data_IF_122800042528
#
_entry.id   IF_122800042528
#
_cell.length_a   1.000
_cell.length_b   1.000
_cell.length_c   1.000
_cell.angle_alpha   90.00
_cell.angle_beta   90.00
_cell.angle_gamma   90.00
#
_symmetry.space_group_name_H-M   'P 1'
#
loop_
_entity.id
_entity.type
_entity.pdbx_description
1 polymer ?
#
# COMPACT_ATOMS: atom_id res chain seq x y z
N UNK A 1 7.16 -24.46 14.57
CA UNK A 1 6.64 -23.73 13.33
C UNK A 1 7.40 -22.10 13.29
N UNK A 2 7.67 -22.20 12.39
CA UNK A 2 8.84 -20.96 11.64
C UNK A 2 7.53 -19.94 11.85
N UNK A 3 7.79 -19.03 12.39
CA UNK A 3 7.15 -17.38 12.04
C UNK A 3 7.51 -16.10 11.39
N UNK A 4 7.15 -15.59 10.43
CA UNK A 4 7.78 -14.73 9.60
C UNK A 4 7.96 -13.78 10.55
N UNK A 5 8.58 -12.78 10.66
CA UNK A 5 9.27 -11.35 11.91
C UNK A 5 8.22 -10.35 11.24
N UNK A 6 7.69 -9.52 11.70
CA UNK A 6 6.99 -8.65 11.23
C UNK A 6 7.53 -7.40 10.65
N UNK A 7 7.12 -6.71 9.70
CA UNK A 7 7.49 -6.02 8.70
C UNK A 7 6.56 -4.57 9.09
N UNK A 8 7.02 -3.40 8.65
CA UNK A 8 6.75 -2.24 8.19
C UNK A 8 6.90 -1.55 6.94
N UNK A 9 6.31 -1.78 5.66
CA UNK A 9 6.59 -1.47 4.72
C UNK A 9 7.23 -0.01 4.52
N UNK A 10 7.98 0.71 4.12
CA UNK A 10 8.06 2.20 3.89
C UNK A 10 7.47 2.57 2.45
N UNK A 11 5.96 3.32 2.87
CA UNK A 11 4.67 3.74 1.81
C UNK A 11 5.01 5.51 1.55
N UNK A 12 5.25 5.35 0.48
CA UNK A 12 4.84 7.06 -0.21
C UNK A 12 3.83 7.16 -1.21
N UNK A 13 3.17 7.66 -1.35
CA UNK A 13 2.08 8.30 -1.80
C UNK A 13 2.78 9.82 -2.90
N UNK A 14 2.63 10.22 -4.14
CA UNK A 14 2.36 11.21 -5.27
C UNK A 14 1.16 11.33 -5.66
N UNK A 15 0.78 12.38 -6.13
CA UNK A 15 0.06 12.68 -7.07
C UNK A 15 0.36 12.66 -8.53
N UNK A 16 -0.28 12.16 -9.43
CA UNK A 16 0.30 12.49 -11.15
C UNK A 16 -0.36 14.15 -11.92
N UNK A 17 -0.08 14.68 -12.47
CA UNK A 17 -0.31 15.46 -13.18
C UNK A 17 -1.86 15.20 -13.36
N UNK A 18 -2.70 13.76 -13.46
CA UNK A 18 -3.97 13.71 -13.83
C UNK A 18 -5.11 13.81 -12.22
N UNK A 19 -6.21 13.88 -12.01
CA UNK A 19 -6.65 14.30 -10.85
C UNK A 19 -7.38 13.22 -10.19
N UNK A 20 -7.39 11.85 -11.05
CA UNK A 20 -7.89 10.94 -10.40
C UNK A 20 -6.60 9.87 -10.26
N UNK A 21 -5.19 9.69 -10.80
CA UNK A 21 -4.12 8.73 -10.12
C UNK A 21 -3.04 9.20 -9.52
N UNK A 22 -2.85 8.44 -8.50
CA UNK A 22 -1.52 8.60 -7.90
C UNK A 22 -0.26 7.45 -7.95
N UNK A 23 0.77 7.54 -7.76
CA UNK A 23 2.18 6.63 -8.10
C UNK A 23 2.11 6.36 -6.29
N UNK A 24 2.36 5.26 -5.92
CA UNK A 24 2.76 4.54 -4.59
C UNK A 24 3.84 4.01 -5.04
N UNK A 25 4.56 4.29 -3.65
CA UNK A 25 6.12 3.59 -3.64
C UNK A 25 6.25 2.62 -2.56
N UNK A 26 6.25 1.54 -2.43
CA UNK A 26 6.44 0.74 -1.38
C UNK A 26 7.37 -0.33 -1.52
N UNK A 27 8.35 -0.28 -0.35
CA UNK A 27 9.58 -0.92 0.04
C UNK A 27 9.56 -1.72 1.18
N UNK A 28 9.89 -2.72 1.24
CA UNK A 28 10.40 -3.75 2.25
C UNK A 28 12.14 -3.30 2.68
N UNK A 29 12.08 -2.55 4.19
CA UNK A 29 12.94 -2.24 4.64
C UNK A 29 14.09 -3.57 5.67
N UNK A 30 12.93 -4.82 5.47
CA UNK A 30 13.42 -5.45 6.55
C UNK A 30 14.40 -6.86 5.90
N UNK A 31 14.58 -7.66 6.19
CA UNK A 31 15.59 -9.35 6.20
C UNK A 31 14.41 -10.20 5.93
N UNK A 32 13.07 -9.82 5.88
CA UNK A 32 12.11 -11.48 5.89
C UNK A 32 11.08 -10.63 4.34
N UNK A 33 10.51 -11.72 4.02
CA UNK A 33 9.57 -11.48 3.11
C UNK A 33 8.83 -10.75 3.67
N UNK A 34 7.84 -9.69 2.95
CA UNK A 34 6.36 -9.32 3.22
C UNK A 34 5.36 -9.74 2.36
N UNK A 35 4.98 -10.53 3.21
CA UNK A 35 4.02 -12.02 2.79
C UNK A 35 2.70 -11.41 2.48
N UNK A 36 2.20 -11.71 1.35
CA UNK A 36 0.67 -11.88 1.42
C UNK A 36 -0.05 -9.99 1.11
N UNK A 37 0.75 -9.10 0.90
CA UNK A 37 0.49 -7.85 1.00
C UNK A 37 -0.63 -7.24 0.12
N UNK A 38 -1.67 -7.15 0.22
CA UNK A 38 -2.73 -6.54 0.12
C UNK A 38 -2.45 -5.00 0.42
N UNK A 39 -3.02 -3.69 -0.54
CA UNK A 39 -3.23 -2.30 -0.52
C UNK A 39 -5.00 -1.89 -0.48
N UNK A 40 -4.99 -1.13 0.48
CA UNK A 40 -6.48 -0.25 0.63
C UNK A 40 -6.25 0.80 0.63
N UNK A 41 -7.03 1.93 0.14
CA UNK A 41 -7.32 3.46 0.13
C UNK A 41 -7.58 3.46 1.59
N UNK A 42 -7.30 4.28 2.33
CA UNK A 42 -8.35 4.68 3.89
C UNK A 42 -8.29 6.14 3.98
N UNK A 43 -9.51 6.52 4.33
CA UNK A 43 -9.59 7.97 4.44
C UNK A 43 -9.35 8.12 5.76
N UNK A 44 -8.21 9.66 6.35
CA UNK A 44 -7.38 9.43 7.34
C UNK A 44 -8.31 9.87 8.60
N UNK A 45 -9.31 10.67 7.92
CA UNK A 45 -10.35 10.99 9.28
C UNK A 45 -11.25 10.02 9.35
N UNK A 46 -11.45 9.51 8.60
CA UNK A 46 -13.18 8.08 9.09
C UNK A 46 -12.45 7.11 9.03
N UNK A 47 -11.38 6.51 8.57
CA UNK A 47 -10.75 5.31 8.86
C UNK A 47 -11.53 4.64 7.74
N UNK A 48 -12.70 5.10 7.07
CA UNK A 48 -13.25 4.00 5.93
C UNK A 48 -12.26 3.83 5.00
N UNK A 49 -12.31 2.48 3.98
CA UNK A 49 -11.45 2.45 3.10
C UNK A 49 -12.47 2.86 2.13
N UNK A 50 -11.48 3.88 1.16
CA UNK A 50 -12.31 4.37 -0.21
C UNK A 50 -12.42 3.67 -0.95
N UNK A 51 -13.51 3.95 -1.67
CA UNK A 51 -13.91 2.98 -2.75
C UNK A 51 -14.64 3.83 -4.39
N UNK A 52 -14.65 3.02 -5.25
CA UNK A 52 -14.24 2.05 -5.54
C UNK A 52 -12.19 2.49 -5.53
N UNK A 53 -11.14 1.94 -5.31
CA UNK A 53 -9.64 1.98 -5.48
C UNK A 53 -9.20 0.99 -6.76
N UNK A 54 -8.61 1.29 -7.45
CA UNK A 54 -8.17 0.64 -8.51
C UNK A 54 -6.05 0.57 -8.39
N UNK A 55 -5.66 -0.78 -7.86
CA UNK A 55 -4.54 -0.91 -7.94
C UNK A 55 -3.94 -1.40 -9.32
N UNK A 56 -2.67 -0.83 -9.77
CA UNK A 56 -1.93 -1.71 -10.83
C UNK A 56 -1.56 -3.37 -10.54
N UNK A 57 -1.35 -2.90 -9.76
CA UNK A 57 -0.85 -4.33 -8.23
C UNK A 57 -1.59 -4.22 -6.90
N UNK A 58 -2.13 -4.87 -6.68
CA UNK A 58 -2.73 -5.09 -5.39
C UNK A 58 -2.61 -5.99 -4.25
N UNK A 59 -2.42 -7.50 -4.89
CA UNK A 59 -1.88 -8.17 -4.12
C UNK A 59 -0.83 -8.86 -4.46
N UNK A 60 0.71 -8.85 -3.60
CA UNK A 60 1.70 -9.35 -3.99
C UNK A 60 3.01 -9.24 -2.83
N UNK A 61 3.69 -10.44 -2.75
CA UNK A 61 5.10 -10.33 -2.16
C UNK A 61 5.91 -9.53 -2.16
N UNK A 62 6.54 -8.94 -1.31
CA UNK A 62 7.87 -8.05 -1.44
C UNK A 62 8.97 -8.33 -0.65
N UNK A 63 10.26 -8.82 -1.51
CA UNK A 63 11.13 -9.67 -1.05
C UNK A 63 12.10 -8.21 -0.03
N UNK A 64 13.07 -8.67 0.80
CA UNK A 64 13.91 -8.05 1.45
C UNK A 64 14.59 -6.78 0.35
N UNK A 65 14.56 -5.44 0.44
CA UNK A 65 14.94 -4.81 -0.24
C UNK A 65 14.13 -4.11 -1.24
N UNK A 66 13.48 -5.26 -1.99
CA UNK A 66 12.60 -4.75 -2.88
C UNK A 66 11.74 -3.51 -3.28
N UNK A 67 11.48 -2.76 -4.22
CA UNK A 67 10.95 -1.53 -4.08
C UNK A 67 9.88 -2.22 -5.11
N UNK A 68 8.52 -1.55 -5.27
CA UNK A 68 7.67 -1.47 -6.28
C UNK A 68 6.42 -0.37 -5.88
N UNK A 69 6.83 0.27 -7.56
CA UNK A 69 5.83 1.30 -8.28
C UNK A 69 4.57 0.60 -8.56
N UNK A 70 3.10 1.69 -7.90
CA UNK A 70 2.08 1.21 -7.80
C UNK A 70 1.04 1.74 -8.32
N UNK A 71 0.59 1.72 -9.34
CA UNK A 71 -0.70 2.86 -9.72
C UNK A 71 -2.15 2.80 -9.23
N UNK A 72 -2.28 3.85 -8.67
CA UNK A 72 -3.82 3.73 -7.98
C UNK A 72 -4.78 5.08 -8.56
N UNK A 73 -5.78 4.76 -8.87
CA UNK A 73 -6.87 5.33 -9.42
C UNK A 73 -8.00 5.38 -8.15
N UNK A 74 -8.16 6.36 -7.95
CA UNK A 74 -9.06 6.73 -7.32
C UNK A 74 -10.57 7.56 -7.66
N UNK A 75 -11.81 7.67 -6.94
CA UNK A 75 -12.75 8.55 -7.89
C UNK A 75 -12.26 10.20 -7.43
N UNK A 76 -12.92 11.14 -8.48
CA UNK A 76 -12.54 12.08 -8.39
C UNK A 76 -13.02 12.89 -6.95
N UNK A 77 -11.89 13.56 -6.73
CA UNK A 77 -11.99 14.50 -5.27
C UNK A 77 -11.87 13.91 -4.18
N UNK A 78 -10.90 12.35 -4.12
CA UNK A 78 -11.14 12.17 -2.96
C UNK A 78 -10.86 12.51 -1.43
N UNK A 79 -11.33 12.02 -0.11
CA UNK A 79 -10.62 12.56 0.59
C UNK A 79 -9.45 12.79 1.15
N UNK A 80 -8.86 13.56 1.97
CA UNK A 80 -7.54 13.05 2.67
C UNK A 80 -6.95 11.69 2.64
N UNK A 81 -6.52 10.74 2.04
CA UNK A 81 -5.84 9.36 2.58
C UNK A 81 -4.94 8.89 2.70
N UNK A 82 -4.62 7.84 3.30
CA UNK A 82 -3.35 6.92 3.43
C UNK A 82 -3.88 5.65 3.08
N UNK A 83 -2.33 4.85 2.52
CA UNK A 83 -2.15 3.76 1.96
C UNK A 83 -1.97 2.43 3.55
N UNK A 84 -2.63 1.79 3.17
CA UNK A 84 -2.53 0.61 4.40
C UNK A 84 -2.43 -0.37 3.96
N UNK A 85 -1.22 -1.08 4.00
CA UNK A 85 -0.69 -2.43 3.65
C UNK A 85 -1.73 -3.38 4.77
N UNK A 86 -1.81 -4.38 4.28
CA UNK A 86 -2.40 -5.47 5.34
C UNK A 86 -1.45 -6.81 4.54
N UNK A 87 -1.31 -7.61 5.42
CA UNK A 87 -0.51 -9.11 5.02
C UNK A 87 -0.17 -9.81 6.02
N UNK A 88 0.31 -10.72 5.83
CA UNK A 88 0.73 -12.05 7.01
C UNK A 88 1.45 -11.66 8.26
N UNK A 89 2.97 -11.07 7.87
CA UNK A 89 3.58 -10.55 8.90
C UNK A 89 3.56 -8.71 8.48
N UNK A 90 2.80 -8.09 8.23
CA UNK A 90 2.34 -6.63 8.57
C UNK A 90 2.18 -6.40 9.62
N UNK A 91 2.58 -5.20 10.26
CA UNK A 91 2.68 -4.42 11.47
C UNK A 91 1.83 -3.49 10.94
N UNK A 92 0.36 -2.91 11.73
CA UNK A 92 -0.18 -2.30 11.58
C UNK A 92 -0.48 -0.87 12.64
#
# INVERSE_FOLDING_TARGET
>A
MNELNEITPDISVRKTGKRDQWIIEIKNPGKTIAAAIKLNARDKNTKAFILPAFFSDGYFNLLPGENRKIELCLPDNPPSFDIVAEGYNIKN
#
